data_IF_922779851434
#
_entry.id   IF_922779851434
#
_cell.length_a   1.000
_cell.length_b   1.000
_cell.length_c   1.000
_cell.angle_alpha   90.00
_cell.angle_beta   90.00
_cell.angle_gamma   90.00
#
_symmetry.space_group_name_H-M   'P 1'
#
loop_
_entity.id
_entity.type
_entity.pdbx_description
1 polymer ?
#
# COMPACT_ATOMS: atom_id res chain seq x y z
N UNK A 1 -17.35 2.09 3.97
CA UNK A 1 -17.49 0.23 4.35
C UNK A 1 -16.76 -0.60 4.06
N UNK A 2 -16.95 -2.00 4.78
CA UNK A 2 -16.24 -3.11 3.91
C UNK A 2 -17.27 -4.08 3.42
N UNK A 3 -17.13 -4.82 2.02
CA UNK A 3 -18.50 -5.18 1.43
C UNK A 3 -17.41 -6.30 0.97
N UNK A 4 -18.53 -7.70 0.15
CA UNK A 4 -18.22 -8.70 -0.14
C UNK A 4 -17.51 -8.19 -1.91
N UNK A 5 -16.27 -8.75 -1.85
CA UNK A 5 -16.09 -8.47 -3.66
C UNK A 5 -17.09 -9.52 -4.70
N UNK A 6 -17.18 -8.99 -5.47
CA UNK A 6 -17.53 -9.99 -6.59
C UNK A 6 -16.70 -11.36 -6.76
N UNK A 7 -17.09 -11.99 -6.83
CA UNK A 7 -16.85 -14.24 -7.41
C UNK A 7 -16.48 -14.35 -5.84
N UNK A 8 -16.48 -13.86 -5.02
CA UNK A 8 -15.88 -14.51 -3.68
C UNK A 8 -17.40 -14.91 -2.82
N UNK A 9 -17.10 -16.25 -2.80
CA UNK A 9 -18.50 -17.66 -2.03
C UNK A 9 -17.77 -18.34 -1.59
N UNK A 10 -18.77 -18.86 -0.35
CA UNK A 10 -18.03 -20.11 1.06
C UNK A 10 -18.88 -21.35 0.15
N UNK A 11 -17.28 -22.25 0.30
CA UNK A 11 -17.79 -23.03 0.16
C UNK A 11 -17.01 -24.00 1.01
N UNK A 12 -17.39 -25.56 1.47
CA UNK A 12 -16.92 -25.97 2.49
C UNK A 12 -16.44 -27.24 1.82
N UNK A 13 -14.94 -27.72 2.42
CA UNK A 13 -13.48 -28.89 2.22
C UNK A 13 -14.08 -29.39 3.53
N UNK A 14 -14.25 -30.67 3.71
CA UNK A 14 -13.67 -31.79 5.25
C UNK A 14 -14.03 -30.56 6.08
N UNK A 15 -15.08 -30.15 5.96
CA UNK A 15 -15.61 -29.20 7.35
C UNK A 15 -15.20 -27.79 7.56
N UNK A 16 -13.91 -27.56 6.61
CA UNK A 16 -13.25 -26.31 6.66
C UNK A 16 -13.87 -25.28 5.93
N UNK A 17 -14.40 -23.77 6.37
CA UNK A 17 -14.53 -23.05 5.50
C UNK A 17 -13.78 -22.51 4.40
N UNK A 18 -13.75 -22.64 3.29
CA UNK A 18 -12.99 -22.10 1.66
C UNK A 18 -13.82 -20.93 1.02
N UNK A 19 -13.30 -19.43 1.41
CA UNK A 19 -13.59 -18.65 -0.01
C UNK A 19 -12.76 -19.23 -1.12
N UNK A 20 -13.79 -18.25 -1.89
CA UNK A 20 -13.13 -18.36 -3.71
C UNK A 20 -12.51 -16.63 -3.72
N UNK A 21 -11.71 -16.31 -4.41
CA UNK A 21 -11.14 -15.05 -4.54
C UNK A 21 -11.42 -14.66 -5.98
N UNK A 22 -11.70 -13.16 -6.28
CA UNK A 22 -12.20 -12.89 -7.45
C UNK A 22 -11.56 -13.18 -8.35
N UNK A 23 -9.99 -13.76 -8.30
CA UNK A 23 -9.20 -14.71 -9.69
C UNK A 23 -9.12 -15.89 -10.03
N UNK A 24 -10.27 -16.50 -9.33
CA UNK A 24 -10.92 -18.24 -9.44
C UNK A 24 -9.39 -19.06 -8.09
N UNK A 25 -8.85 -18.93 -7.10
CA UNK A 25 -8.41 -18.91 -6.46
C UNK A 25 -9.45 -19.20 -5.34
N UNK A 26 -8.62 -20.18 -4.18
CA UNK A 26 -9.24 -20.94 -2.51
C UNK A 26 -9.08 -20.54 -1.72
N UNK A 27 -9.03 -19.79 -0.66
CA UNK A 27 -8.36 -19.91 0.32
C UNK A 27 -9.39 -20.69 1.58
N UNK A 28 -8.51 -21.44 1.90
CA UNK A 28 -9.19 -22.01 3.70
C UNK A 28 -9.05 -20.76 4.74
N UNK A 29 -10.24 -20.70 5.56
CA UNK A 29 -9.84 -19.87 6.69
C UNK A 29 -10.50 -20.87 7.65
N UNK A 30 -9.94 -20.33 9.08
CA UNK A 30 -10.68 -21.19 10.65
C UNK A 30 -12.22 -20.52 10.56
N UNK A 31 -12.62 -20.93 11.98
CA UNK A 31 -14.11 -20.59 11.70
C UNK A 31 -14.24 -18.61 12.83
N UNK A 32 -12.98 -18.76 13.35
CA UNK A 32 -12.94 -17.21 14.15
C UNK A 32 -13.22 -16.28 12.72
N UNK A 33 -11.42 -16.52 11.80
CA UNK A 33 -11.34 -15.80 10.77
C UNK A 33 -12.72 -15.22 9.93
N UNK A 34 -13.72 -16.82 9.89
CA UNK A 34 -14.61 -16.66 8.74
C UNK A 34 -15.66 -16.00 9.38
N UNK A 35 -15.79 -16.31 10.85
CA UNK A 35 -16.97 -15.60 11.79
C UNK A 35 -16.73 -14.08 11.42
N UNK A 36 -15.44 -13.45 11.47
CA UNK A 36 -14.92 -11.96 11.31
C UNK A 36 -15.28 -11.70 9.84
N UNK A 37 -15.14 -12.48 9.11
CA UNK A 37 -15.75 -12.03 7.84
C UNK A 37 -16.81 -11.41 7.10
N UNK A 38 -17.54 -12.68 8.04
CA UNK A 38 -19.19 -12.23 7.58
C UNK A 38 -20.06 -11.22 8.30
N UNK A 39 -19.00 -10.63 9.81
CA UNK A 39 -19.20 -9.69 10.38
C UNK A 39 -19.04 -8.73 9.91
N UNK A 40 -17.87 -7.95 9.37
CA UNK A 40 -17.18 -7.21 8.93
C UNK A 40 -18.12 -6.67 7.52
N UNK A 41 -18.64 -7.86 6.62
CA UNK A 41 -19.57 -7.32 5.51
C UNK A 41 -20.79 -6.38 5.66
N UNK A 42 -20.94 -5.75 5.15
CA UNK A 42 -21.78 -4.27 5.13
C UNK A 42 -21.90 -3.50 6.42
N UNK A 43 -20.83 -3.00 7.36
CA UNK A 43 -19.86 -2.13 8.11
C UNK A 43 -18.81 -1.22 7.84
N UNK A 44 -18.84 -0.35 8.73
CA UNK A 44 -17.78 0.36 8.60
C UNK A 44 -16.75 -0.23 9.70
N UNK A 45 -15.61 0.76 9.36
CA UNK A 45 -14.74 0.84 10.33
C UNK A 45 -14.82 0.91 12.30
N UNK A 46 -15.31 1.90 12.34
CA UNK A 46 -15.81 2.50 13.19
C UNK A 46 -17.17 1.66 13.93
N UNK A 47 -17.67 0.93 13.54
CA UNK A 47 -18.50 0.27 13.61
C UNK A 47 -17.77 -1.51 14.13
N UNK A 48 -17.43 -1.96 13.46
CA UNK A 48 -16.37 -2.73 13.69
C UNK A 48 -15.44 -2.91 14.69
N UNK A 49 -14.87 -2.06 15.44
CA UNK A 49 -14.03 -1.65 16.35
C UNK A 49 -14.74 -1.79 17.62
N UNK A 50 -16.01 -1.13 17.60
CA UNK A 50 -16.92 -0.73 18.49
C UNK A 50 -17.45 -2.00 18.83
N UNK A 51 -17.64 -2.66 18.11
CA UNK A 51 -19.10 -4.41 18.15
C UNK A 51 -18.26 -5.31 17.84
N UNK A 52 -17.06 -5.34 17.55
CA UNK A 52 -16.04 -7.27 17.54
C UNK A 52 -15.13 -6.79 18.73
N UNK A 53 -15.04 -5.73 19.42
CA UNK A 53 -13.88 -5.91 20.01
C UNK A 53 -14.53 -6.11 21.68
N UNK A 54 -15.59 -5.31 21.80
CA UNK A 54 -16.35 -6.80 22.96
C UNK A 54 -16.18 -7.78 23.10
N UNK A 55 -15.95 -8.80 22.10
CA UNK A 55 -15.40 -10.33 22.32
C UNK A 55 -13.70 -10.29 23.20
N UNK A 56 -13.52 -9.56 23.52
CA UNK A 56 -12.20 -9.24 23.99
C UNK A 56 -10.83 -9.40 23.04
N UNK A 57 -11.39 -9.49 21.40
CA UNK A 57 -10.09 -8.88 20.60
C UNK A 57 -9.41 -7.34 20.77
N UNK A 58 -8.44 -7.33 20.77
CA UNK A 58 -8.12 -5.57 20.68
C UNK A 58 -8.11 -4.72 19.46
N UNK A 59 -8.14 -3.70 19.23
CA UNK A 59 -8.89 -2.95 18.52
C UNK A 59 -7.20 -2.82 16.94
N UNK A 60 -6.15 -3.31 17.51
CA UNK A 60 -5.37 -3.66 16.60
C UNK A 60 -4.95 -5.16 15.59
N UNK A 61 -5.69 -5.44 16.53
CA UNK A 61 -5.82 -7.51 15.92
C UNK A 61 -7.10 -7.13 14.85
N UNK A 62 -7.98 -6.55 15.06
CA UNK A 62 -9.36 -6.24 14.33
C UNK A 62 -8.49 -5.54 13.01
N UNK A 63 -8.06 -4.51 13.38
CA UNK A 63 -7.23 -3.49 12.19
C UNK A 63 -6.44 -4.45 11.14
N UNK A 64 -5.53 -5.16 12.19
CA UNK A 64 -5.10 -6.05 11.03
C UNK A 64 -5.86 -7.39 10.51
N UNK A 65 -6.31 -7.55 11.12
CA UNK A 65 -7.37 -8.78 10.36
C UNK A 65 -8.19 -8.30 9.29
N UNK A 66 -9.50 -7.45 9.39
CA UNK A 66 -9.79 -6.56 8.32
C UNK A 66 -8.34 -6.43 6.88
N UNK A 67 -7.17 -5.55 7.57
CA UNK A 67 -6.44 -5.45 6.43
C UNK A 67 -5.84 -6.87 5.61
N UNK A 68 -6.00 -7.99 6.59
CA UNK A 68 -5.34 -9.38 5.95
C UNK A 68 -6.52 -9.34 4.62
N UNK A 69 -7.61 -9.72 4.79
CA UNK A 69 -9.11 -9.58 4.61
C UNK A 69 -9.30 -8.77 2.80
N UNK A 70 -8.65 -7.34 3.18
CA UNK A 70 -8.95 -6.86 1.99
C UNK A 70 -7.70 -7.48 1.24
N UNK A 71 -6.33 -7.40 1.89
CA UNK A 71 -5.14 -7.62 0.91
C UNK A 71 -5.52 -8.91 0.23
N UNK A 72 -6.33 -9.84 0.83
CA UNK A 72 -6.53 -11.19 0.29
C UNK A 72 -7.03 -10.92 -0.56
N UNK A 73 -8.42 -10.04 -1.20
CA UNK A 73 -9.27 -9.87 -2.26
C UNK A 73 -10.25 -10.31 -1.27
N UNK A 74 -10.93 -10.84 -0.11
CA UNK A 74 -11.81 -11.50 0.51
C UNK A 74 -12.97 -10.40 1.03
N UNK A 75 -12.48 -9.29 1.33
CA UNK A 75 -12.71 -8.20 1.93
C UNK A 75 -12.98 -6.53 0.88
N UNK A 76 -13.93 -6.27 0.02
CA UNK A 76 -13.05 -4.80 -0.27
C UNK A 76 -14.05 -3.65 0.65
N UNK A 77 -12.80 -2.63 0.61
CA UNK A 77 -13.19 -1.21 1.69
C UNK A 77 -13.59 -0.15 0.60
N UNK A 78 -14.71 -0.15 0.46
CA UNK A 78 -15.44 1.36 -0.25
C UNK A 78 -14.74 2.59 -0.07
N UNK A 79 -13.80 2.48 1.23
CA UNK A 79 -13.43 3.80 1.09
C UNK A 79 -11.66 3.67 0.74
N UNK A 80 -10.97 2.98 -0.07
CA UNK A 80 -9.70 2.30 -0.67
C UNK A 80 -10.30 3.30 -1.98
N UNK A 81 -10.98 4.72 -2.31
CA UNK A 81 -10.57 5.38 -3.28
C UNK A 81 -10.49 6.82 -2.44
N UNK A 82 -11.11 7.59 -1.39
CA UNK A 82 -11.40 8.58 -1.12
C UNK A 82 -10.75 9.16 0.21
N UNK A 83 -9.45 10.14 0.67
CA UNK A 83 -9.00 10.32 1.79
C UNK A 83 -9.64 11.06 2.50
N UNK A 84 -10.77 10.22 3.27
CA UNK A 84 -11.95 10.83 3.87
C UNK A 84 -11.19 11.60 5.13
N UNK A 85 -11.09 12.95 4.71
CA UNK A 85 -9.79 14.03 5.14
C UNK A 85 -8.43 14.23 4.69
N UNK A 86 -8.94 14.83 3.47
CA UNK A 86 -7.57 15.85 2.59
C UNK A 86 -7.35 16.90 3.77
N UNK A 87 -7.33 17.05 4.82
CA UNK A 87 -6.41 18.34 5.26
C UNK A 87 -4.88 17.96 5.45
N UNK A 88 -4.87 19.08 4.67
CA UNK A 88 -2.93 19.07 4.31
C UNK A 88 -2.24 18.85 5.98
N UNK A 89 -1.68 17.80 6.03
CA UNK A 89 -0.99 17.37 7.01
C UNK A 89 0.57 18.43 6.98
N UNK A 90 0.76 18.89 8.17
CA UNK A 90 2.05 19.81 8.54
C UNK A 90 2.36 19.02 9.35
N UNK A 91 4.22 18.76 9.37
CA UNK A 91 5.08 18.80 9.96
C UNK A 91 6.76 18.68 9.80
N UNK A 92 7.63 18.48 10.08
CA UNK A 92 9.10 18.71 9.78
C UNK A 92 9.26 18.21 7.71
N UNK A 93 9.50 18.38 7.36
CA UNK A 93 10.64 18.07 6.38
C UNK A 93 10.66 16.04 6.03
N UNK A 94 10.10 16.14 5.50
CA UNK A 94 10.53 14.25 5.06
C UNK A 94 10.82 14.17 4.01
N UNK A 95 12.29 13.34 3.68
CA UNK A 95 13.03 13.25 2.46
C UNK A 95 12.68 11.89 2.08
N UNK A 96 12.06 11.03 1.28
CA UNK A 96 11.88 10.27 0.03
C UNK A 96 12.78 9.88 -0.85
N UNK A 97 13.60 8.99 -0.70
CA UNK A 97 14.77 8.54 -0.77
C UNK A 97 14.46 7.48 -1.95
N UNK A 98 14.61 7.59 -3.32
CA UNK A 98 14.21 6.12 -4.18
C UNK A 98 15.31 5.52 -4.98
N UNK A 99 16.03 4.62 -4.87
CA UNK A 99 16.92 3.99 -5.55
C UNK A 99 16.69 3.72 -6.79
N UNK A 100 17.06 3.92 -8.05
CA UNK A 100 16.85 3.21 -9.14
C UNK A 100 17.88 2.82 -10.53
N UNK A 101 17.25 1.69 -11.17
CA UNK A 101 17.93 1.10 -12.09
C UNK A 101 17.60 0.81 -13.24
N UNK A 102 17.78 1.43 -14.75
CA UNK A 102 16.57 0.90 -15.52
C UNK A 102 14.90 0.79 -15.22
N UNK A 103 14.18 1.75 -14.30
CA UNK A 103 13.16 1.76 -14.25
C UNK A 103 11.96 2.60 -14.21
N UNK A 104 12.12 3.35 -15.18
CA UNK A 104 11.60 4.57 -15.65
C UNK A 104 9.80 4.14 -15.91
N UNK A 105 9.43 2.92 -16.20
CA UNK A 105 7.89 2.65 -16.00
C UNK A 105 7.35 2.62 -14.78
N UNK A 106 8.04 1.80 -13.64
CA UNK A 106 7.53 1.62 -11.97
C UNK A 106 7.85 2.91 -11.42
N UNK A 107 8.84 4.12 -12.03
CA UNK A 107 8.97 5.35 -11.43
C UNK A 107 7.75 6.32 -11.38
N UNK A 108 7.20 6.39 -12.81
CA UNK A 108 6.00 6.72 -12.97
C UNK A 108 4.79 6.86 -12.21
N UNK A 109 4.40 5.57 -12.08
CA UNK A 109 3.33 5.55 -10.94
C UNK A 109 3.56 5.84 -9.40
N UNK A 110 4.87 5.30 -8.99
CA UNK A 110 5.48 5.71 -7.95
C UNK A 110 5.46 7.00 -7.68
N UNK A 111 5.73 7.95 -8.34
CA UNK A 111 6.40 9.20 -8.35
C UNK A 111 4.23 9.99 -8.28
N UNK A 112 3.72 10.06 -9.19
CA UNK A 112 2.37 10.35 -9.03
C UNK A 112 1.87 9.95 -7.63
N UNK A 113 2.30 8.70 -7.28
CA UNK A 113 1.65 8.37 -6.17
C UNK A 113 1.89 9.44 -4.82
N UNK A 114 3.31 9.59 -4.90
CA UNK A 114 3.64 10.35 -3.80
C UNK A 114 3.35 12.10 -4.03
N UNK A 115 3.39 12.50 -5.50
CA UNK A 115 2.49 13.77 -5.66
C UNK A 115 1.48 13.97 -5.25
N UNK A 116 0.45 13.05 -4.85
CA UNK A 116 -1.02 12.65 -4.46
C UNK A 116 -0.53 12.65 -3.34
N UNK A 117 0.55 12.63 -2.50
CA UNK A 117 0.19 12.39 -0.68
C UNK A 117 -0.23 14.03 -0.07
N UNK A 118 -1.47 13.88 1.04
CA UNK A 118 -1.76 14.93 1.57
C UNK A 118 -0.76 15.73 2.98
N UNK A 119 -0.10 14.59 3.25
CA UNK A 119 1.31 15.47 3.79
C UNK A 119 1.97 16.12 3.43
N UNK A 120 2.66 17.44 3.38
CA UNK A 120 3.51 17.98 3.13
C UNK A 120 4.06 19.05 4.56
N UNK A 121 5.36 19.45 4.20
CA UNK A 121 6.26 19.36 2.95
C UNK A 121 7.15 17.92 3.26
N UNK A 122 7.18 17.82 1.83
CA UNK A 122 7.83 16.76 1.34
C UNK A 122 9.28 17.44 0.61
N UNK A 123 10.50 16.58 -0.32
CA UNK A 123 11.48 16.11 -0.80
C UNK A 123 11.36 14.88 -1.41
N UNK A 124 11.80 14.42 -2.82
CA UNK A 124 11.96 13.58 -3.62
C UNK A 124 13.53 13.44 -4.01
N UNK A 125 14.07 12.92 -3.27
CA UNK A 125 15.61 12.33 -4.28
C UNK A 125 15.52 10.87 -4.63
N UNK A 126 15.85 10.92 -6.25
CA UNK A 126 15.84 9.85 -7.06
C UNK A 126 17.23 9.65 -7.17
N UNK A 127 18.02 8.68 -6.49
CA UNK A 127 19.29 7.86 -6.76
C UNK A 127 19.33 7.08 -8.09
N UNK A 128 19.74 7.38 -9.46
CA UNK A 128 19.79 6.53 -9.82
C UNK A 128 21.26 5.79 -10.00
N UNK A 129 21.09 4.50 -9.84
CA UNK A 129 22.32 3.18 -10.11
C UNK A 129 23.16 3.22 -11.08
N UNK A 130 22.74 4.10 -12.17
CA UNK A 130 23.45 3.73 -13.42
C UNK A 130 22.97 3.60 -14.66
N UNK A 131 21.92 3.87 -14.50
CA UNK A 131 20.63 3.63 -15.68
C UNK A 131 21.18 3.86 -16.92
N UNK A 132 20.80 3.56 -18.13
CA UNK A 132 21.05 3.76 -19.49
C UNK A 132 19.81 3.51 -20.29
N UNK A 133 18.83 3.61 -19.66
CA UNK A 133 17.56 3.63 -20.54
C UNK A 133 16.94 4.88 -21.19
N UNK A 134 17.41 5.51 -20.15
CA UNK A 134 17.21 6.70 -20.92
C UNK A 134 16.45 7.88 -19.83
N UNK A 135 16.33 7.08 -18.61
CA UNK A 135 15.47 7.61 -16.73
C UNK A 135 16.11 8.98 -16.53
N UNK A 136 17.54 9.49 -16.83
CA UNK A 136 18.03 10.66 -16.27
C UNK A 136 16.83 11.73 -17.76
N UNK A 137 16.84 11.32 -18.50
CA UNK A 137 16.18 12.33 -19.67
C UNK A 137 14.87 12.35 -19.33
N UNK A 138 14.10 11.32 -19.09
CA UNK A 138 12.86 11.66 -18.55
C UNK A 138 12.37 12.12 -17.33
N UNK A 139 13.26 11.78 -16.34
CA UNK A 139 13.15 12.63 -15.10
C UNK A 139 13.37 14.33 -15.05
N UNK A 140 14.46 14.35 -15.77
CA UNK A 140 14.23 15.52 -15.63
C UNK A 140 13.52 16.64 -16.62
N UNK A 141 12.58 15.78 -17.63
CA UNK A 141 11.70 16.48 -18.32
C UNK A 141 10.20 16.09 -17.60
N UNK A 142 9.68 15.20 -16.86
CA UNK A 142 8.30 15.02 -17.07
C UNK A 142 8.32 15.12 -15.17
N UNK A 143 9.60 14.87 -14.62
CA UNK A 143 9.33 15.33 -12.64
C UNK A 143 10.40 16.25 -12.49
N UNK A 144 10.54 17.68 -13.03
CA UNK A 144 11.11 18.44 -12.49
C UNK A 144 11.61 18.96 -10.96
N UNK A 145 10.65 18.76 -10.25
CA UNK A 145 10.67 18.72 -8.77
C UNK A 145 11.09 17.41 -7.79
N UNK A 146 11.75 16.84 -8.49
CA UNK A 146 12.16 15.53 -8.17
C UNK A 146 13.88 15.92 -8.11
N UNK A 147 14.64 15.56 -6.86
CA UNK A 147 16.06 16.20 -6.82
C UNK A 147 16.92 14.64 -7.78
N UNK A 148 17.46 15.19 -8.96
CA UNK A 148 17.96 13.48 -9.26
C UNK A 148 19.66 13.71 -9.33
N UNK A 149 19.95 12.24 -8.71
CA UNK A 149 21.46 12.10 -8.71
C UNK A 149 21.94 10.65 -9.35
N UNK A 150 22.77 10.91 -10.49
CA UNK A 150 22.91 9.39 -10.87
C UNK A 150 24.13 9.39 -10.99
N UNK A 151 24.60 7.89 -10.25
CA UNK A 151 25.81 7.15 -9.96
C UNK A 151 26.20 6.81 -11.39
N UNK A 152 27.62 7.19 -11.61
CA UNK A 152 28.64 6.49 -12.70
C UNK A 152 28.68 5.28 -12.99
N UNK A 153 28.77 4.64 -11.63
CA UNK A 153 28.79 3.00 -11.85
C UNK A 153 27.94 2.43 -10.47
N UNK A 154 27.12 1.78 -11.30
CA UNK A 154 25.93 0.50 -10.50
C UNK A 154 27.05 0.15 -9.06
N UNK A 155 26.23 0.87 -7.87
CA UNK A 155 26.24 0.03 -6.39
C UNK A 155 25.79 -0.65 -5.63
N UNK A 156 25.97 -1.41 -4.54
CA UNK A 156 25.19 -2.23 -3.86
C UNK A 156 23.52 -1.22 -3.40
N UNK A 157 22.53 -1.94 -3.16
CA UNK A 157 21.40 -0.91 -2.44
C UNK A 157 21.99 -0.21 -1.46
N UNK A 158 22.47 -1.04 -0.62
CA UNK A 158 22.82 -0.38 0.86
C UNK A 158 23.57 1.10 0.46
N UNK A 159 24.77 1.17 -0.47
CA UNK A 159 25.57 2.28 -0.86
C UNK A 159 24.44 3.13 -1.06
N UNK A 160 23.35 2.86 -2.67
CA UNK A 160 22.69 4.21 -3.02
C UNK A 160 21.90 4.87 -2.16
N UNK A 161 21.44 4.10 -0.80
CA UNK A 161 20.92 4.79 0.38
C UNK A 161 21.62 5.75 1.06
N UNK A 162 22.66 5.27 1.54
CA UNK A 162 23.59 5.83 2.35
C UNK A 162 23.90 7.06 1.53
N UNK A 163 24.33 7.34 0.00
CA UNK A 163 24.18 8.36 -0.82
C UNK A 163 23.14 9.17 -1.11
N UNK A 164 22.05 8.95 -0.95
CA UNK A 164 20.45 9.15 -0.85
C UNK A 164 20.79 10.21 0.60
N UNK A 165 20.81 9.07 1.90
CA UNK A 165 20.72 9.94 2.74
C UNK A 165 21.78 11.13 2.84
N UNK A 166 22.93 11.16 2.73
CA UNK A 166 23.48 12.40 2.35
C UNK A 166 23.57 13.93 1.59
N UNK A 167 22.60 13.48 1.09
CA UNK A 167 22.16 14.64 -0.24
C UNK A 167 20.67 15.03 -0.17
N UNK A 168 19.84 14.53 0.95
CA UNK A 168 18.45 14.85 1.43
C UNK A 168 18.97 15.91 2.33
#
# INVERSE_FOLDING_TARGET
>A
MYLQPPGVEETKIDRRHVLSTGEGGKIVIDAKLFAFWKFAIGKDLSTILVEYTAQEVNQNEVRAGLSCLVEAGLLLREQDRQPENSEMVSGPLVSIIIVAHNSQEWLTECLDSIGQQTYQPIEILLVDNGSDDGTGTWISSAYPQVKYHRLMTSVSFSKAINIGVEKS
#
